data_IF_158377091995
#
_entry.id   IF_158377091995
#
_cell.length_a   1.000
_cell.length_b   1.000
_cell.length_c   1.000
_cell.angle_alpha   90.00
_cell.angle_beta   90.00
_cell.angle_gamma   90.00
#
_symmetry.space_group_name_H-M   'P 1'
#
loop_
_entity.id
_entity.type
_entity.pdbx_description
1 polymer ?
#
# COMPACT_ATOMS: atom_id res chain seq x y z
N UNK A 1 19.28 -66.04 -18.80
CA UNK A 1 19.56 -64.73 -18.74
C UNK A 1 20.10 -64.29 -17.47
N UNK A 2 21.61 -64.54 -17.64
CA UNK A 2 22.18 -62.89 -17.01
C UNK A 2 21.61 -61.54 -16.61
N UNK A 3 22.12 -61.05 -15.96
CA UNK A 3 24.27 -60.76 -15.27
C UNK A 3 23.80 -59.91 -13.98
N UNK A 4 24.22 -61.33 -12.77
CA UNK A 4 25.31 -59.85 -12.56
C UNK A 4 24.97 -58.76 -11.96
N UNK A 5 25.19 -57.99 -10.98
CA UNK A 5 26.70 -58.09 -9.65
C UNK A 5 27.05 -57.00 -9.02
N UNK A 6 27.49 -56.99 -7.51
CA UNK A 6 28.57 -55.62 -7.09
C UNK A 6 27.57 -55.18 -5.63
N UNK A 7 28.66 -55.60 -4.73
CA UNK A 7 28.18 -54.78 -3.67
C UNK A 7 29.16 -53.72 -3.34
N UNK A 8 28.22 -52.60 -2.61
CA UNK A 8 29.34 -51.75 -2.05
C UNK A 8 29.06 -51.67 -0.55
N UNK A 9 30.21 -51.46 0.30
CA UNK A 9 30.40 -51.19 1.45
C UNK A 9 30.08 -49.11 1.79
N UNK A 10 29.45 -49.08 3.14
CA UNK A 10 30.10 -48.47 4.02
C UNK A 10 30.13 -46.79 3.85
N UNK A 11 29.57 -46.03 4.81
CA UNK A 11 29.96 -45.40 5.49
C UNK A 11 29.15 -44.47 6.97
N UNK A 12 28.95 -45.17 8.13
CA UNK A 12 28.26 -44.13 8.76
C UNK A 12 29.42 -42.78 8.99
N UNK A 13 28.77 -41.48 9.01
CA UNK A 13 29.52 -40.02 9.04
C UNK A 13 28.56 -39.57 9.83
N UNK A 14 28.29 -39.56 11.50
CA UNK A 14 27.81 -38.45 12.35
C UNK A 14 28.02 -37.43 11.90
N UNK A 15 27.23 -36.24 11.58
CA UNK A 15 27.10 -34.50 10.95
C UNK A 15 26.59 -34.15 12.16
N UNK A 16 27.12 -33.41 13.10
CA UNK A 16 26.73 -32.80 14.06
C UNK A 16 25.77 -31.25 13.67
N UNK A 17 24.71 -31.52 13.74
CA UNK A 17 23.53 -30.61 13.07
C UNK A 17 24.22 -29.30 14.13
N UNK A 18 25.09 -28.10 13.95
CA UNK A 18 24.89 -27.33 14.42
C UNK A 18 24.08 -26.37 14.18
N UNK A 19 23.54 -26.20 15.18
CA UNK A 19 22.28 -25.19 15.66
C UNK A 19 22.52 -24.01 14.83
N UNK A 20 22.39 -23.12 13.64
CA UNK A 20 22.46 -21.90 13.79
C UNK A 20 21.11 -21.21 14.25
N UNK A 21 21.10 -20.96 15.11
CA UNK A 21 19.45 -19.82 15.38
C UNK A 21 19.67 -18.65 14.24
N UNK A 22 19.03 -19.00 13.03
CA UNK A 22 18.34 -18.19 12.29
C UNK A 22 17.28 -17.09 12.79
N UNK A 23 18.77 -15.96 13.09
CA UNK A 23 17.79 -14.26 13.46
C UNK A 23 16.93 -14.51 12.90
N UNK A 24 15.65 -14.63 14.03
CA UNK A 24 13.83 -13.64 13.38
C UNK A 24 14.61 -12.65 12.80
N UNK A 25 14.40 -12.97 11.71
CA UNK A 25 13.84 -11.80 10.46
C UNK A 25 12.91 -11.39 11.58
N UNK A 26 13.21 -9.77 12.36
CA UNK A 26 12.61 -8.98 13.13
C UNK A 26 10.71 -9.32 13.05
N UNK A 27 9.52 -9.52 13.80
CA UNK A 27 8.02 -9.75 13.34
C UNK A 27 7.52 -8.27 12.35
N UNK A 28 8.12 -8.21 11.27
CA UNK A 28 7.06 -6.85 10.48
C UNK A 28 6.21 -7.53 10.79
N UNK A 29 5.01 -6.39 10.74
CA UNK A 29 3.64 -6.20 10.94
C UNK A 29 3.53 -7.05 9.61
N UNK A 30 2.26 -7.68 9.52
CA UNK A 30 1.38 -8.19 8.72
C UNK A 30 0.93 -6.68 8.05
N UNK A 31 0.91 -6.85 6.83
CA UNK A 31 0.60 -5.36 6.05
C UNK A 31 -1.08 -4.91 6.55
N UNK A 32 -1.22 -3.94 6.72
CA UNK A 32 -2.91 -3.25 7.22
C UNK A 32 -3.19 -2.97 5.47
N UNK A 33 -4.10 -3.79 5.30
CA UNK A 33 -4.90 -2.99 3.47
C UNK A 33 -6.15 -2.59 4.41
N UNK A 34 -6.01 -1.15 3.70
CA UNK A 34 -7.11 -0.06 3.45
C UNK A 34 -7.88 -0.33 2.97
N UNK A 35 -7.24 -0.67 1.58
CA UNK A 35 -8.52 -1.15 0.51
C UNK A 35 -7.78 -1.92 -0.59
N UNK A 36 -8.73 -2.98 -0.71
CA UNK A 36 -8.34 -4.28 -1.99
C UNK A 36 -10.11 -4.71 -2.68
N UNK A 37 -10.34 -4.09 -3.84
CA UNK A 37 -11.61 -4.19 -4.14
C UNK A 37 -12.86 -3.86 -3.35
N UNK A 38 -12.64 -3.70 -2.00
CA UNK A 38 -13.53 -2.75 -1.14
C UNK A 38 -12.66 -2.22 0.10
N UNK A 39 -13.65 -1.98 0.54
CA UNK A 39 -12.70 -0.88 2.22
C UNK A 39 -12.45 -2.11 2.92
N UNK A 40 -11.41 -2.16 3.63
CA UNK A 40 -10.77 -3.24 4.49
C UNK A 40 -10.56 -2.88 5.87
N UNK A 41 -10.65 -3.32 6.77
CA UNK A 41 -9.80 -3.47 8.28
C UNK A 41 -10.89 -1.85 8.89
N UNK A 42 -11.73 -2.00 9.14
CA UNK A 42 -12.62 -0.57 9.17
C UNK A 42 -12.05 0.71 8.76
N UNK A 43 -11.87 0.60 7.96
CA UNK A 43 -11.57 1.93 6.57
C UNK A 43 -12.53 2.14 6.48
N UNK A 44 -12.93 3.46 6.46
CA UNK A 44 -14.00 4.32 5.90
C UNK A 44 -13.74 5.58 4.62
N UNK A 45 -14.37 6.34 4.30
CA UNK A 45 -14.74 7.02 3.24
C UNK A 45 -14.96 7.98 3.79
N UNK A 46 -14.04 9.51 3.97
CA UNK A 46 -14.37 10.84 5.08
C UNK A 46 -14.11 11.37 3.73
N UNK A 47 -13.99 11.20 2.36
CA UNK A 47 -13.78 12.31 1.08
C UNK A 47 -14.49 13.24 1.00
N UNK A 48 -13.48 14.42 0.87
CA UNK A 48 -14.18 15.50 0.59
C UNK A 48 -14.10 16.42 -1.19
N UNK A 49 -13.67 15.02 -2.42
CA UNK A 49 -14.14 15.10 -3.45
C UNK A 49 -14.97 13.83 -3.43
N UNK A 50 -15.37 14.19 -5.13
CA UNK A 50 -16.17 12.75 -5.60
C UNK A 50 -15.57 11.61 -5.53
N UNK A 51 -16.02 10.82 -5.23
CA UNK A 51 -15.34 9.26 -5.09
C UNK A 51 -16.49 8.06 -5.62
N UNK A 52 -16.45 7.37 -6.08
CA UNK A 52 -17.10 6.39 -6.56
C UNK A 52 -16.63 5.06 -5.91
N UNK A 53 -16.99 4.32 -5.20
CA UNK A 53 -16.35 2.56 -4.86
C UNK A 53 -16.63 1.84 -5.58
N UNK A 54 -15.38 0.23 -5.74
CA UNK A 54 -15.85 -0.33 -5.97
C UNK A 54 -16.05 -0.15 -7.69
N UNK A 55 -15.33 0.52 -8.51
CA UNK A 55 -15.87 0.51 -9.77
C UNK A 55 -15.52 -0.33 -10.62
N UNK A 56 -16.12 -1.43 -11.32
CA UNK A 56 -15.56 -2.55 -11.87
C UNK A 56 -14.61 -2.08 -12.97
N UNK A 57 -13.42 -2.38 -13.33
CA UNK A 57 -12.13 -2.40 -14.40
C UNK A 57 -11.13 -3.33 -14.39
N UNK A 58 -12.16 -4.20 -15.71
CA UNK A 58 -11.25 -5.78 -16.13
C UNK A 58 -11.73 -6.40 -14.65
N UNK A 59 -10.67 -7.05 -14.25
CA UNK A 59 -11.15 -7.93 -13.26
C UNK A 59 -10.91 -6.99 -11.40
N UNK A 60 -10.78 -5.62 -11.22
CA UNK A 60 -10.57 -5.19 -10.26
C UNK A 60 -12.04 -4.29 -10.04
N UNK A 61 -12.01 -3.61 -8.66
CA UNK A 61 -12.72 -2.82 -8.19
C UNK A 61 -12.26 -1.35 -7.87
N UNK A 62 -11.28 -0.43 -8.46
CA UNK A 62 -10.59 0.64 -7.82
C UNK A 62 -11.78 1.75 -7.26
N UNK A 63 -11.34 2.59 -6.66
CA UNK A 63 -11.97 3.72 -5.82
C UNK A 63 -11.92 4.49 -7.53
N UNK A 64 -12.72 5.33 -7.98
CA UNK A 64 -12.57 6.33 -8.95
C UNK A 64 -13.07 7.79 -8.19
N UNK A 65 -11.66 8.54 -8.42
CA UNK A 65 -12.07 9.93 -7.60
C UNK A 65 -11.63 10.86 -8.84
N UNK A 66 -12.69 12.10 -8.64
CA UNK A 66 -12.73 13.12 -9.13
C UNK A 66 -12.40 14.34 -8.42
N UNK A 67 -11.91 15.64 -8.70
CA UNK A 67 -12.53 16.76 -7.71
C UNK A 67 -12.41 18.04 -8.17
N UNK A 68 -12.75 18.96 -7.28
CA UNK A 68 -12.85 20.16 -7.25
C UNK A 68 -11.47 20.76 -6.34
N UNK A 69 -10.55 22.17 -6.99
CA UNK A 69 -9.46 22.53 -6.31
C UNK A 69 -9.54 22.12 -4.87
N UNK A 70 -8.29 21.72 -4.34
CA UNK A 70 -7.94 20.98 -2.68
C UNK A 70 -8.86 20.14 -2.09
N UNK A 71 -9.71 19.56 -3.03
CA UNK A 71 -10.54 18.13 -2.29
C UNK A 71 -9.87 16.73 -2.29
N UNK A 72 -9.85 15.99 -1.66
CA UNK A 72 -9.21 15.11 -1.80
C UNK A 72 -10.35 13.57 -1.45
N UNK A 73 -9.39 12.29 -2.03
CA UNK A 73 -9.70 11.00 -1.11
C UNK A 73 -9.33 11.23 0.07
N UNK A 74 -10.36 10.66 1.03
CA UNK A 74 -9.85 10.05 2.40
C UNK A 74 -10.43 9.12 2.89
N UNK A 75 -9.10 8.39 3.33
CA UNK A 75 -9.51 6.97 3.90
C UNK A 75 -9.49 7.14 5.63
N UNK A 76 -10.51 6.91 6.24
CA UNK A 76 -9.97 7.36 7.89
C UNK A 76 -10.45 5.67 8.23
N UNK A 77 -9.19 5.77 9.61
CA UNK A 77 -9.79 4.24 10.88
C UNK A 77 -10.15 5.61 11.79
N UNK A 78 -10.08 4.62 12.78
CA UNK A 78 -9.86 4.67 14.35
C UNK A 78 -8.48 4.46 14.42
N UNK A 79 -7.71 5.78 15.51
CA UNK A 79 -6.50 5.91 15.60
C UNK A 79 -5.71 4.33 15.92
N UNK A 80 -4.47 4.57 14.98
CA UNK A 80 -3.66 3.48 14.98
C UNK A 80 -2.63 4.09 14.90
N UNK A 81 -1.44 2.69 15.33
CA UNK A 81 -0.26 2.95 15.33
C UNK A 81 0.55 2.72 14.25
N UNK A 82 1.62 3.22 13.14
CA UNK A 82 2.09 2.79 12.30
C UNK A 82 3.64 2.65 12.72
N UNK A 83 3.86 1.82 13.62
CA UNK A 83 4.79 1.81 14.38
C UNK A 83 5.25 0.01 13.80
N UNK A 84 6.27 -0.25 13.40
CA UNK A 84 6.49 -1.15 12.28
C UNK A 84 6.53 -0.88 10.76
N UNK A 85 5.54 -0.40 9.96
CA UNK A 85 5.55 -0.18 8.64
C UNK A 85 6.56 0.79 8.65
N UNK A 86 7.34 0.71 7.14
CA UNK A 86 8.05 1.67 6.55
C UNK A 86 7.57 2.10 5.16
N UNK A 87 6.25 2.16 5.18
CA UNK A 87 5.59 2.62 3.37
C UNK A 87 4.12 2.39 3.86
N UNK A 88 3.72 3.50 2.57
CA UNK A 88 1.93 2.59 2.56
C UNK A 88 2.62 2.74 0.90
N UNK A 89 1.66 1.66 0.38
CA UNK A 89 1.60 0.86 -1.20
C UNK A 89 0.58 1.51 -1.32
N UNK A 90 0.11 2.01 -3.18
CA UNK A 90 -0.90 1.90 -3.83
C UNK A 90 -0.45 1.61 -5.35
N UNK A 91 -1.79 1.33 -6.13
CA UNK A 91 -1.89 0.89 -7.43
C UNK A 91 -2.61 2.16 -7.73
N UNK A 92 -2.36 2.80 -8.68
CA UNK A 92 -3.00 4.10 -9.20
C UNK A 92 -2.40 4.45 -10.92
N UNK A 93 -3.81 4.95 -11.31
CA UNK A 93 -3.87 5.11 -13.10
C UNK A 93 -4.57 6.73 -13.31
N UNK A 94 -3.90 7.16 -14.01
CA UNK A 94 -4.33 8.54 -14.61
C UNK A 94 -6.01 9.05 -14.78
N UNK A 95 -6.61 7.93 -15.44
CA UNK A 95 -7.73 7.73 -16.02
C UNK A 95 -7.82 8.03 -17.38
N UNK A 96 -8.33 8.51 -18.27
CA UNK A 96 -8.07 8.93 -19.65
C UNK A 96 -7.59 10.23 -19.80
N UNK A 97 -7.38 10.93 -18.93
CA UNK A 97 -6.28 12.18 -19.51
C UNK A 97 -5.07 12.53 -18.67
N UNK A 98 -4.86 11.77 -17.37
CA UNK A 98 -3.83 12.06 -16.18
C UNK A 98 -3.83 13.90 -16.05
N UNK A 99 -2.81 13.86 -15.84
CA UNK A 99 -2.36 15.23 -15.67
C UNK A 99 -2.47 15.89 -14.06
N UNK A 100 -3.03 14.87 -13.16
CA UNK A 100 -3.53 15.22 -11.89
C UNK A 100 -1.51 15.53 -11.51
N UNK A 101 -2.00 16.62 -10.45
CA UNK A 101 -0.87 16.42 -8.91
C UNK A 101 -1.62 16.16 -7.57
N UNK A 102 -1.26 14.91 -7.29
CA UNK A 102 -1.81 15.24 -6.24
C UNK A 102 -0.78 14.79 -4.87
N UNK A 103 -0.98 15.36 -3.40
CA UNK A 103 -0.07 15.13 -2.60
C UNK A 103 -0.68 14.10 -1.84
N UNK A 104 -0.07 13.49 -1.35
CA UNK A 104 0.07 12.05 -0.45
C UNK A 104 0.61 12.39 1.04
N UNK A 105 -0.52 12.58 2.29
CA UNK A 105 -0.51 12.96 3.12
C UNK A 105 -1.29 11.92 4.24
N UNK A 106 -0.49 12.22 5.77
CA UNK A 106 -1.44 11.67 6.81
C UNK A 106 -2.18 12.51 7.32
N UNK A 107 -3.43 12.21 8.49
CA UNK A 107 -3.80 12.69 9.34
C UNK A 107 -3.44 12.17 10.85
N UNK A 108 -3.68 12.69 11.62
CA UNK A 108 -3.47 12.40 12.80
C UNK A 108 -3.97 13.96 14.09
N UNK A 109 -5.06 13.59 15.10
CA UNK A 109 -6.37 13.89 15.88
C UNK A 109 -6.75 14.94 14.79
N UNK A 110 -7.76 14.28 13.44
CA UNK A 110 -8.74 14.88 12.68
C UNK A 110 -7.65 16.13 11.70
N UNK A 111 -6.51 16.02 11.47
CA UNK A 111 -5.95 17.22 11.38
C UNK A 111 -4.54 16.52 10.35
N UNK A 112 -4.06 17.23 9.19
CA UNK A 112 -3.06 16.97 8.11
C UNK A 112 -1.80 17.28 8.82
N UNK A 113 -0.64 16.29 8.62
CA UNK A 113 0.55 15.97 9.21
C UNK A 113 1.21 17.05 8.03
N UNK A 114 1.70 17.81 8.68
CA UNK A 114 2.37 18.97 7.77
C UNK A 114 3.70 18.72 6.85
N UNK A 115 3.48 17.40 5.76
CA UNK A 115 4.91 16.71 5.49
C UNK A 115 3.49 16.06 3.82
N UNK A 116 4.09 16.47 2.77
CA UNK A 116 3.70 15.93 1.36
C UNK A 116 4.24 15.00 0.59
N UNK A 117 4.02 14.22 0.15
CA UNK A 117 4.68 13.30 -0.73
C UNK A 117 4.10 13.51 -1.99
N UNK A 118 4.31 13.92 -2.89
CA UNK A 118 3.73 14.52 -4.48
C UNK A 118 4.09 13.88 -5.54
N UNK A 119 2.71 13.05 -6.17
CA UNK A 119 2.55 12.42 -7.33
C UNK A 119 2.12 12.39 -8.54
N UNK A 120 2.51 12.27 -9.50
CA UNK A 120 1.72 12.14 -10.62
C UNK A 120 1.21 11.44 -11.59
N UNK A 121 -0.14 10.44 -11.76
CA UNK A 121 -0.42 9.59 -11.69
C UNK A 121 -0.60 9.41 -13.36
N UNK A 122 0.59 8.76 -13.94
CA UNK A 122 -0.05 8.74 -15.48
C UNK A 122 -0.89 8.27 -16.37
N UNK A 123 -1.71 8.82 -17.43
CA UNK A 123 -2.57 8.69 -18.48
C UNK A 123 -2.72 7.26 -18.74
N UNK A 124 -3.90 6.59 -18.67
CA UNK A 124 -3.79 5.26 -18.62
C UNK A 124 -2.97 3.96 -18.63
N UNK A 125 -2.29 4.67 -17.40
CA UNK A 125 -1.39 3.69 -17.20
C UNK A 125 -1.85 3.12 -15.59
N UNK A 126 -1.89 1.69 -14.92
CA UNK A 126 -1.66 1.62 -13.76
C UNK A 126 -0.01 1.16 -13.55
N UNK A 127 -0.02 2.14 -12.51
CA UNK A 127 1.23 2.18 -11.71
C UNK A 127 1.37 1.75 -10.06
N UNK A 128 2.35 1.02 -9.32
CA UNK A 128 2.90 0.87 -7.62
C UNK A 128 3.17 2.36 -7.74
N UNK A 129 2.69 2.90 -6.87
CA UNK A 129 3.16 3.82 -5.83
C UNK A 129 3.87 3.36 -4.57
N UNK A 130 4.76 3.48 -3.95
CA UNK A 130 5.37 3.64 -2.83
C UNK A 130 5.20 4.98 -1.57
N UNK A 131 4.79 4.66 -1.11
CA UNK A 131 5.33 6.15 -0.28
C UNK A 131 5.67 6.00 0.77
N UNK A 132 7.15 6.11 1.13
CA UNK A 132 8.00 5.89 2.86
C UNK A 132 7.18 7.01 4.09
N UNK A 133 6.52 6.17 5.11
CA UNK A 133 6.48 6.80 5.44
C UNK A 133 6.65 7.86 6.88
N UNK A 134 8.29 7.87 6.91
CA UNK A 134 9.27 9.18 7.15
C UNK A 134 8.95 10.42 6.16
N UNK A 135 8.51 10.29 4.87
CA UNK A 135 8.38 10.94 3.76
C UNK A 135 7.25 12.27 3.86
N UNK A 136 6.10 11.61 4.79
CA UNK A 136 5.13 12.00 4.68
C UNK A 136 4.92 11.89 6.52
N UNK A 137 5.98 12.29 7.56
CA UNK A 137 6.19 12.16 8.81
C UNK A 137 4.92 11.23 9.38
N UNK A 138 4.73 10.01 9.42
CA UNK A 138 3.54 9.02 9.17
C UNK A 138 4.36 8.27 10.47
N UNK A 139 6.07 8.10 9.93
CA UNK A 139 7.08 6.46 10.68
C UNK A 139 7.10 6.65 11.88
N UNK A 140 6.49 5.79 12.99
CA UNK A 140 6.35 5.25 14.30
C UNK A 140 5.38 6.50 15.09
N UNK A 141 4.04 6.76 14.05
CA UNK A 141 3.21 7.60 14.84
C UNK A 141 1.94 7.12 15.43
N UNK A 142 1.05 7.73 15.97
CA UNK A 142 -0.67 7.48 15.24
C UNK A 142 -0.90 8.25 14.64
N UNK A 143 -2.41 7.71 13.85
CA UNK A 143 -2.72 8.58 12.33
C UNK A 143 -4.25 7.77 12.68
N UNK A 144 -5.09 8.77 12.04
CA UNK A 144 -6.55 8.27 11.84
C UNK A 144 -7.08 8.30 10.30
N UNK A 145 -6.12 8.90 9.03
CA UNK A 145 -6.47 9.02 7.78
C UNK A 145 -5.50 8.69 7.22
N UNK A 146 -5.47 8.09 5.71
CA UNK A 146 -4.64 9.11 4.69
C UNK A 146 -5.67 9.85 3.74
N UNK A 147 -4.68 10.86 3.32
CA UNK A 147 -5.50 11.95 2.11
C UNK A 147 -4.51 11.79 0.81
N UNK A 148 -5.35 11.72 -0.48
CA UNK A 148 -4.95 12.16 -2.19
C UNK A 148 -5.18 13.20 -2.06
N UNK A 149 -5.01 14.19 -1.48
CA UNK A 149 -5.14 16.06 -1.91
C UNK A 149 -4.92 16.69 -3.22
N UNK A 150 -5.82 16.55 -3.68
CA UNK A 150 -5.18 17.93 -5.36
C UNK A 150 -4.68 19.24 -5.00
N UNK A 151 -4.63 19.67 -6.03
CA UNK A 151 -3.80 21.00 -5.88
C UNK A 151 -4.84 21.93 -5.95
N UNK A 152 -4.66 23.11 -6.26
CA UNK A 152 -5.13 25.11 -6.70
C UNK A 152 -6.26 24.56 -8.11
N UNK A 153 -6.39 23.43 -8.55
CA UNK A 153 -7.15 23.32 -10.01
C UNK A 153 -7.28 22.04 -9.52
N UNK A 154 -9.20 22.17 -10.24
CA UNK A 154 -9.83 21.01 -10.90
C UNK A 154 -8.89 20.06 -11.22
N UNK A 155 -9.29 18.45 -11.14
CA UNK A 155 -8.75 17.30 -11.59
C UNK A 155 -9.68 16.43 -12.43
N UNK A 156 -9.32 15.67 -13.91
CA UNK A 156 -10.00 14.60 -14.48
C UNK A 156 -9.61 13.61 -13.24
N UNK A 157 -10.80 12.42 -13.69
CA UNK A 157 -11.16 11.34 -12.74
C UNK A 157 -9.82 10.46 -12.55
N UNK A 158 -9.32 10.00 -12.12
CA UNK A 158 -8.15 8.96 -11.58
C UNK A 158 -8.57 7.64 -10.81
N UNK A 159 -8.11 7.02 -10.76
CA UNK A 159 -8.93 5.50 -10.25
C UNK A 159 -7.47 5.16 -9.28
N UNK A 160 -7.76 4.24 -7.95
CA UNK A 160 -6.83 3.92 -6.79
C UNK A 160 -7.47 2.66 -6.29
N UNK A 161 -6.30 1.48 -6.05
CA UNK A 161 -6.36 0.42 -5.76
C UNK A 161 -5.33 -0.73 -5.01
N UNK A 162 -5.47 -1.42 -3.76
CA UNK A 162 -4.80 -1.98 -3.28
C UNK A 162 -3.76 -1.02 -2.46
N UNK A 163 -4.71 -0.45 -1.43
CA UNK A 163 -4.05 0.41 -0.20
C UNK A 163 -3.85 -0.48 0.70
N UNK A 164 -2.66 -0.18 1.68
CA UNK A 164 -1.93 -1.15 2.22
C UNK A 164 -0.73 -0.04 2.63
N UNK A 165 -0.82 -0.70 4.51
CA UNK A 165 0.77 -0.30 5.10
C UNK A 165 1.52 -1.35 5.13
N UNK A 166 2.85 -1.17 4.65
CA UNK A 166 4.07 -1.87 5.22
C UNK A 166 5.49 -2.06 5.85
#
# INVERSE_FOLDING_TARGET
>A
MSVSRRLFLAALGAAGVAGGSLARAGNLPQPLVAYDDELKNGFQNWSWARTQLAVPIGNGKPIRVEGDPWSALALHHDAFSTEGYSKLTFVINGGKDGGQTLMVKAMADGKAIDADYVIQPKAKTWAVVEVPLKDINAAGKTIDAIIWQGQGTAYSPYYITRIQFE
#
